data_IF_116521688613
#
_entry.id   IF_116521688613
#
_cell.length_a   1.000
_cell.length_b   1.000
_cell.length_c   1.000
_cell.angle_alpha   90.00
_cell.angle_beta   90.00
_cell.angle_gamma   90.00
#
_symmetry.space_group_name_H-M   'P 1'
#
loop_
_entity.id
_entity.type
_entity.pdbx_description
1 polymer ?
#
# COMPACT_ATOMS: atom_id res chain seq x y z
N UNK A 1 24.80 17.56 -4.86
CA UNK A 1 25.68 18.11 -3.76
C UNK A 1 25.14 16.79 -2.51
N UNK A 2 24.36 16.14 -2.64
CA UNK A 2 24.03 14.78 -1.90
C UNK A 2 25.21 13.90 -0.75
N UNK A 3 25.70 13.63 -2.05
CA UNK A 3 27.59 12.71 -1.64
C UNK A 3 28.39 13.30 -0.27
N UNK A 4 28.09 14.82 -0.37
CA UNK A 4 28.93 15.01 0.87
C UNK A 4 27.95 15.20 2.63
N UNK A 5 26.63 14.85 2.11
CA UNK A 5 26.35 14.53 3.71
C UNK A 5 26.18 13.27 4.36
N UNK A 6 26.08 12.09 3.15
CA UNK A 6 26.13 10.92 3.71
C UNK A 6 27.70 10.41 4.11
N UNK A 7 28.71 10.96 3.42
CA UNK A 7 29.90 10.56 4.10
C UNK A 7 30.14 11.87 5.47
N UNK A 8 30.02 13.41 5.47
CA UNK A 8 29.88 13.67 6.87
C UNK A 8 29.24 12.86 8.08
N UNK A 9 28.41 12.43 7.85
CA UNK A 9 27.23 11.42 8.85
C UNK A 9 27.89 10.07 9.01
N UNK A 10 28.19 9.29 8.13
CA UNK A 10 28.92 7.97 8.33
C UNK A 10 30.61 8.33 9.28
N UNK A 11 31.46 9.71 8.80
CA UNK A 11 32.29 9.68 9.88
C UNK A 11 32.34 9.98 11.27
N UNK A 12 30.50 10.89 11.41
CA UNK A 12 30.59 10.90 12.78
C UNK A 12 29.90 10.08 13.73
N UNK A 13 29.27 9.13 13.26
CA UNK A 13 28.65 7.98 13.83
C UNK A 13 29.28 6.95 14.05
N UNK A 14 30.57 6.13 13.33
CA UNK A 14 30.87 5.34 13.43
C UNK A 14 32.66 5.02 13.29
N UNK A 15 33.44 5.45 13.97
CA UNK A 15 34.97 5.20 13.63
C UNK A 15 35.16 4.83 12.43
N UNK A 16 35.11 5.59 11.61
CA UNK A 16 35.94 5.47 10.02
C UNK A 16 36.69 6.41 10.07
N UNK A 17 37.71 5.50 10.01
CA UNK A 17 39.40 5.71 9.85
C UNK A 17 39.92 5.98 8.23
N UNK A 18 39.85 7.09 7.83
CA UNK A 18 40.60 7.26 6.58
C UNK A 18 42.00 7.38 7.11
N UNK A 19 43.35 6.85 5.96
CA UNK A 19 44.52 7.52 5.97
C UNK A 19 45.02 8.83 5.84
N UNK A 20 46.69 8.69 5.88
CA UNK A 20 46.51 10.88 6.12
C UNK A 20 46.14 11.23 4.44
N UNK A 21 45.88 9.87 3.73
CA UNK A 21 45.69 10.57 1.94
C UNK A 21 44.45 10.56 2.14
N UNK A 22 43.38 10.75 2.74
CA UNK A 22 41.55 10.06 2.81
C UNK A 22 41.32 9.39 2.04
N UNK A 23 42.01 8.34 2.13
CA UNK A 23 41.53 6.70 1.92
C UNK A 23 41.25 5.79 3.00
N UNK A 24 39.85 5.41 2.46
CA UNK A 24 39.27 4.77 3.41
C UNK A 24 40.33 3.33 4.00
N UNK A 25 40.53 2.77 5.30
CA UNK A 25 41.36 2.05 5.85
C UNK A 25 40.55 0.71 5.98
N UNK A 26 39.52 1.31 6.89
CA UNK A 26 38.75 0.21 7.40
C UNK A 26 37.04 0.78 7.59
N UNK A 27 36.67 -0.36 6.59
CA UNK A 27 34.85 -0.10 7.19
C UNK A 27 34.34 -1.72 7.15
N UNK A 28 33.51 -1.67 8.25
CA UNK A 28 32.93 -2.89 8.51
C UNK A 28 31.46 -2.91 7.84
N UNK A 29 31.25 -3.82 6.69
CA UNK A 29 30.17 -3.70 6.38
C UNK A 29 29.09 -4.26 6.97
N UNK A 30 28.95 -4.91 8.24
CA UNK A 30 27.86 -5.47 9.03
C UNK A 30 27.35 -4.24 9.51
N UNK A 31 27.81 -2.56 9.66
CA UNK A 31 27.39 -2.01 10.33
C UNK A 31 26.49 -0.75 9.73
N UNK A 32 26.32 -1.06 8.49
CA UNK A 32 25.08 -0.44 7.49
C UNK A 32 24.14 -1.54 7.32
N UNK A 33 22.83 -2.01 8.09
CA UNK A 33 21.89 -2.73 7.94
C UNK A 33 21.11 -2.32 6.80
N UNK A 34 20.32 -2.85 5.73
CA UNK A 34 19.66 -2.90 4.70
C UNK A 34 18.51 -1.89 5.39
N UNK A 35 18.19 -2.11 6.80
CA UNK A 35 17.02 -0.95 7.89
C UNK A 35 17.53 0.20 8.20
N UNK A 36 18.84 0.38 8.17
CA UNK A 36 19.59 1.94 8.53
C UNK A 36 19.23 2.56 7.03
N UNK A 37 19.27 2.22 6.01
CA UNK A 37 19.04 3.14 4.59
C UNK A 37 17.68 3.34 4.64
N UNK A 38 17.17 2.22 4.37
CA UNK A 38 15.71 2.43 4.59
C UNK A 38 15.14 3.26 5.65
N UNK A 39 15.42 3.33 6.86
CA UNK A 39 14.82 4.23 7.80
C UNK A 39 15.62 5.72 7.24
N UNK A 40 16.55 6.35 6.90
CA UNK A 40 17.35 7.68 6.73
C UNK A 40 17.28 7.95 5.43
N UNK A 41 16.97 7.10 4.01
CA UNK A 41 16.65 7.89 3.05
C UNK A 41 15.73 7.32 2.00
N UNK A 42 14.43 6.78 2.90
CA UNK A 42 13.12 6.77 2.10
C UNK A 42 11.87 6.51 2.82
N UNK A 43 12.49 7.26 4.51
CA UNK A 43 11.35 7.90 5.38
C UNK A 43 9.88 7.66 4.56
N UNK A 44 10.26 8.68 3.41
CA UNK A 44 8.94 9.14 2.60
C UNK A 44 7.74 8.14 2.07
N UNK A 45 8.73 7.72 1.73
CA UNK A 45 8.64 6.58 0.62
C UNK A 45 7.80 5.37 1.22
N UNK A 46 8.15 4.97 2.86
CA UNK A 46 7.72 4.44 3.90
C UNK A 46 6.54 4.49 4.36
N UNK A 47 6.48 6.34 5.00
CA UNK A 47 5.02 6.65 5.14
C UNK A 47 3.98 6.54 4.09
N UNK A 48 4.60 6.92 2.96
CA UNK A 48 3.25 6.24 1.70
C UNK A 48 2.98 5.11 1.59
N UNK A 49 3.67 4.12 1.61
CA UNK A 49 3.67 2.53 1.81
C UNK A 49 2.38 2.40 3.11
N UNK A 50 3.26 3.09 4.30
CA UNK A 50 2.02 2.80 5.50
C UNK A 50 0.54 3.44 5.38
N UNK A 51 1.08 4.47 4.71
CA UNK A 51 -0.65 4.91 4.29
C UNK A 51 -1.53 4.99 3.52
N UNK A 52 -0.86 3.89 2.51
CA UNK A 52 -1.42 2.83 1.55
C UNK A 52 -2.14 1.61 2.33
N UNK A 53 -1.47 0.92 3.35
CA UNK A 53 -1.52 -0.34 3.79
C UNK A 53 -2.82 0.00 4.81
N UNK A 54 -3.03 1.72 5.55
CA UNK A 54 -3.65 2.13 6.71
C UNK A 54 -5.01 2.39 5.62
N UNK A 55 -5.49 2.37 4.59
CA UNK A 55 -6.41 2.71 3.15
C UNK A 55 -6.81 1.69 3.22
N UNK A 56 -5.77 0.58 2.57
CA UNK A 56 -6.33 -0.69 2.14
C UNK A 56 -7.28 -1.38 3.26
N UNK A 57 -6.79 -1.45 4.53
CA UNK A 57 -7.27 -1.88 5.75
C UNK A 57 -8.66 -1.46 6.31
N UNK A 58 -8.80 0.08 5.76
CA UNK A 58 -10.09 0.74 6.10
C UNK A 58 -10.76 0.27 5.27
N UNK A 59 -10.73 0.19 3.87
CA UNK A 59 -11.83 0.14 2.54
C UNK A 59 -12.04 -1.32 3.24
N UNK A 60 -11.31 -2.45 3.21
CA UNK A 60 -11.50 -3.86 3.53
C UNK A 60 -12.52 -3.95 4.54
N UNK A 61 -11.88 -3.40 5.56
CA UNK A 61 -13.09 -3.48 6.76
C UNK A 61 -14.01 -2.80 6.77
N UNK A 62 -14.08 -1.75 5.78
CA UNK A 62 -15.80 -1.00 5.48
C UNK A 62 -16.13 -1.68 4.44
N UNK A 63 -15.92 -2.38 3.62
CA UNK A 63 -16.71 -3.40 3.33
C UNK A 63 -17.47 -4.67 3.99
N UNK A 64 -16.39 -4.94 4.83
CA UNK A 64 -16.46 -6.31 5.66
C UNK A 64 -18.20 -5.96 6.42
N UNK A 65 -17.56 -4.35 7.34
CA UNK A 65 -19.00 -3.92 8.04
C UNK A 65 -20.33 -3.72 7.52
N UNK A 66 -20.58 -3.49 5.52
CA UNK A 66 -21.55 -3.34 4.83
C UNK A 66 -21.83 -4.50 4.08
N UNK A 67 -21.04 -5.57 4.35
CA UNK A 67 -22.34 -6.67 4.37
C UNK A 67 -22.45 -7.50 5.03
N UNK A 68 -22.04 -6.94 6.44
CA UNK A 68 -22.77 -7.58 8.03
C UNK A 68 -23.59 -6.74 8.42
N UNK A 69 -23.81 -5.49 7.91
CA UNK A 69 -24.84 -4.14 7.82
C UNK A 69 -26.36 -5.01 7.34
N UNK A 70 -26.48 -6.40 6.18
CA UNK A 70 -27.36 -6.72 5.38
C UNK A 70 -28.09 -7.48 6.29
N UNK A 71 -29.43 -7.29 5.58
CA UNK A 71 -30.30 -8.65 6.51
C UNK A 71 -30.30 -9.93 5.66
N UNK A 72 -30.08 -10.85 6.28
CA UNK A 72 -29.60 -12.46 6.08
C UNK A 72 -30.69 -12.96 4.85
N UNK A 73 -32.21 -12.33 4.53
CA UNK A 73 -32.91 -12.40 3.88
C UNK A 73 -32.85 -11.96 2.36
N UNK A 74 -32.16 -10.96 2.53
CA UNK A 74 -31.49 -10.13 1.76
C UNK A 74 -30.43 -10.83 1.17
N UNK A 75 -29.81 -11.51 1.35
CA UNK A 75 -27.99 -12.58 1.33
C UNK A 75 -28.53 -13.57 0.43
N UNK A 76 -29.68 -13.71 0.20
CA UNK A 76 -30.35 -14.87 -0.79
C UNK A 76 -30.05 -14.44 -1.90
N UNK A 77 -29.52 -13.29 -2.76
CA UNK A 77 -29.00 -12.59 -4.13
C UNK A 77 -27.69 -13.10 -4.54
N UNK A 78 -27.85 -13.65 -5.89
CA UNK A 78 -26.43 -14.30 -6.15
C UNK A 78 -25.56 -13.03 -6.25
N UNK A 79 -25.55 -11.91 -5.74
CA UNK A 79 -24.34 -11.44 -5.50
C UNK A 79 -23.48 -11.26 -4.16
N UNK A 80 -24.19 -12.62 -3.75
CA UNK A 80 -23.68 -12.89 -2.12
C UNK A 80 -23.06 -13.97 -2.11
N UNK A 81 -22.19 -14.33 -1.27
CA UNK A 81 -21.30 -15.29 -0.86
C UNK A 81 -21.18 -15.42 0.62
N UNK A 82 -20.89 -16.53 0.94
CA UNK A 82 -20.96 -17.05 2.18
C UNK A 82 -19.96 -16.10 3.16
N UNK A 83 -19.21 -15.49 3.27
CA UNK A 83 -18.23 -14.85 3.83
C UNK A 83 -18.29 -13.20 2.49
N UNK A 84 -19.04 -12.48 1.86
CA UNK A 84 -18.84 -11.38 1.18
C UNK A 84 -19.35 -11.12 0.09
N UNK A 85 -19.01 -10.36 -1.18
CA UNK A 85 -19.98 -10.25 -2.14
C UNK A 85 -19.38 -11.23 -2.89
N UNK A 86 -19.88 -11.55 -4.27
CA UNK A 86 -19.35 -11.90 -5.51
C UNK A 86 -19.14 -10.41 -6.32
N UNK A 87 -17.81 -9.68 -6.39
CA UNK A 87 -17.34 -9.02 -7.25
C UNK A 87 -18.08 -8.84 -9.27
N UNK A 88 -18.06 -9.94 -9.29
CA UNK A 88 -18.71 -9.92 -10.77
C UNK A 88 -20.31 -10.12 -10.74
N UNK A 89 -20.46 -10.57 -10.41
CA UNK A 89 -22.17 -10.48 -9.89
C UNK A 89 -22.68 -8.98 -9.24
N UNK A 90 -21.65 -8.89 -8.38
CA UNK A 90 -21.99 -6.84 -8.02
C UNK A 90 -21.54 -6.01 -8.91
N UNK A 91 -20.75 -6.50 -9.97
CA UNK A 91 -20.34 -5.40 -11.09
C UNK A 91 -21.50 -5.42 -12.03
N UNK A 92 -22.23 -6.85 -12.72
CA UNK A 92 -22.96 -6.53 -13.38
C UNK A 92 -24.93 -5.59 -12.77
N UNK A 93 -24.93 -5.61 -11.58
CA UNK A 93 -26.04 -5.50 -10.23
C UNK A 93 -26.00 -4.27 -10.22
N UNK A 94 -24.47 -3.71 -9.94
CA UNK A 94 -24.54 -1.96 -10.29
C UNK A 94 -24.52 -1.45 -11.62
N UNK A 95 -24.01 -1.98 -13.05
CA UNK A 95 -23.86 -1.76 -13.85
C UNK A 95 -26.23 -1.52 -14.18
N UNK A 96 -26.46 -2.44 -13.65
CA UNK A 96 -28.37 -2.12 -13.89
C UNK A 96 -28.73 -1.00 -12.82
N UNK A 97 -28.46 -0.82 -12.01
CA UNK A 97 -29.04 0.11 -10.67
C UNK A 97 -28.30 1.42 -11.09
N UNK A 98 -27.08 1.23 -11.86
CA UNK A 98 -26.96 2.90 -12.39
C UNK A 98 -27.36 3.41 -13.35
N UNK A 99 -28.26 2.50 -14.46
CA UNK A 99 -29.21 3.02 -15.44
C UNK A 99 -30.83 3.20 -14.68
N UNK A 100 -30.73 2.03 -13.96
CA UNK A 100 -32.32 2.14 -13.27
C UNK A 100 -32.20 2.05 -11.88
N UNK A 101 -32.30 2.89 -10.97
CA UNK A 101 -32.07 2.97 -9.49
C UNK A 101 -33.24 2.02 -8.83
N UNK A 102 -34.42 1.99 -9.61
CA UNK A 102 -35.79 1.08 -8.98
C UNK A 102 -35.57 -0.18 -9.66
N UNK A 103 -34.29 -0.79 -10.55
CA UNK A 103 -34.57 -1.86 -10.56
C UNK A 103 -34.22 -3.03 -9.63
N UNK A 104 -33.66 -2.40 -8.69
CA UNK A 104 -34.25 -3.32 -7.01
C UNK A 104 -35.01 -2.43 -5.92
N UNK A 105 -36.55 -3.34 -5.45
CA UNK A 105 -37.06 -2.94 -4.73
C UNK A 105 -36.44 -2.23 -3.14
N UNK A 106 -35.67 -3.21 -2.51
CA UNK A 106 -34.71 -2.05 -1.50
C UNK A 106 -33.38 -1.43 -2.21
N UNK A 107 -34.11 0.24 -1.89
CA UNK A 107 -33.17 1.15 -1.83
C UNK A 107 -32.32 1.38 -1.27
N UNK A 108 -32.15 0.76 0.15
CA UNK A 108 -31.64 1.07 0.97
C UNK A 108 -30.11 -0.21 0.48
N UNK A 109 -30.52 -1.26 0.06
CA UNK A 109 -29.14 -2.11 -0.41
C UNK A 109 -28.81 -2.20 -1.98
N UNK A 110 -29.70 -1.29 -2.40
CA UNK A 110 -28.99 -1.04 -4.08
C UNK A 110 -28.21 0.75 -3.37
N UNK A 111 -27.68 1.13 -2.71
CA UNK A 111 -27.14 2.31 -2.24
C UNK A 111 -25.81 1.24 -1.50
N UNK A 112 -26.26 0.63 -0.52
CA UNK A 112 -25.03 -0.50 -0.20
C UNK A 112 -24.12 -1.07 -1.51
N UNK A 113 -24.83 -1.77 -2.33
CA UNK A 113 -24.21 -2.39 -3.42
C UNK A 113 -23.28 -1.55 -4.36
N UNK A 114 -24.35 -0.89 -4.65
CA UNK A 114 -23.17 0.80 -5.17
C UNK A 114 -21.74 1.25 -4.98
N UNK A 115 -22.14 1.41 -3.17
CA UNK A 115 -20.70 1.88 -2.45
C UNK A 115 -19.62 0.72 -2.07
N UNK A 116 -19.96 -0.24 -1.78
CA UNK A 116 -18.95 -1.67 -2.10
C UNK A 116 -18.61 -1.25 -3.22
N UNK A 117 -19.12 -1.59 -4.90
CA UNK A 117 -18.61 -1.51 -5.98
C UNK A 117 -17.79 -0.62 -6.02
N UNK A 118 -18.06 0.48 -5.70
CA UNK A 118 -16.91 1.85 -5.41
C UNK A 118 -16.04 2.08 -4.64
N UNK A 119 -16.00 1.44 -3.15
CA UNK A 119 -14.76 0.96 -2.69
C UNK A 119 -13.79 -0.39 -3.16
N UNK A 120 -14.45 -1.27 -3.91
CA UNK A 120 -13.97 -2.45 -5.06
C UNK A 120 -13.11 -1.66 -6.01
N UNK A 121 -13.50 -0.82 -6.81
CA UNK A 121 -12.60 -0.54 -7.61
C UNK A 121 -11.20 0.46 -6.40
N UNK A 122 -11.45 1.42 -6.31
CA UNK A 122 -10.65 2.15 -5.13
C UNK A 122 -9.48 1.19 -4.39
N UNK A 123 -10.00 -0.07 -3.70
CA UNK A 123 -9.29 -1.01 -3.48
C UNK A 123 -8.05 -1.49 -4.20
N UNK A 124 -8.49 -1.71 -5.30
CA UNK A 124 -7.70 -2.24 -6.51
C UNK A 124 -6.82 -1.48 -7.09
N UNK A 125 -7.11 0.11 -7.23
CA UNK A 125 -6.31 1.18 -7.23
C UNK A 125 -5.00 0.85 -6.67
N UNK A 126 -5.70 1.06 -4.86
CA UNK A 126 -4.53 1.35 -3.87
C UNK A 126 -3.76 0.15 -3.92
N UNK A 127 -4.12 -1.25 -4.50
CA UNK A 127 -3.57 -2.59 -3.98
C UNK A 127 -2.57 -2.47 -5.13
N UNK A 128 -2.54 -1.69 -6.45
CA UNK A 128 -1.82 -1.38 -7.62
C UNK A 128 -1.15 -0.73 -7.59
N UNK A 129 -1.00 0.95 -6.78
CA UNK A 129 -0.65 2.12 -6.02
C UNK A 129 0.34 0.96 -5.64
N UNK A 130 0.51 0.50 -4.47
CA UNK A 130 0.82 0.16 -3.12
C UNK A 130 2.54 -1.11 -3.93
N UNK A 131 1.99 -1.81 -4.69
CA UNK A 131 2.93 -2.55 -5.30
C UNK A 131 3.86 -2.26 -6.67
N UNK A 132 3.18 -0.72 -6.96
CA UNK A 132 4.41 0.09 -7.44
C UNK A 132 5.53 0.78 -6.78
N UNK A 133 4.83 1.26 -5.63
CA UNK A 133 5.52 1.65 -4.47
C UNK A 133 6.91 0.66 -3.62
N UNK A 134 6.08 -0.16 -3.64
CA UNK A 134 7.04 -0.90 -2.81
C UNK A 134 8.10 -2.10 -4.19
N UNK A 135 8.00 -1.84 -5.56
CA UNK A 135 8.73 -2.12 -6.25
C UNK A 135 9.79 -1.15 -6.66
N UNK A 136 9.38 0.08 -6.82
CA UNK A 136 9.95 0.78 -6.51
C UNK A 136 11.40 1.55 -5.94
N UNK A 137 10.99 1.24 -4.31
CA UNK A 137 11.65 1.57 -3.18
C UNK A 137 12.85 0.12 -3.20
N UNK A 138 12.30 -1.08 -3.22
CA UNK A 138 13.23 -2.18 -3.47
C UNK A 138 14.33 -1.51 -4.46
N UNK A 139 14.07 -0.87 -5.56
CA UNK A 139 15.20 -0.77 -6.80
C UNK A 139 15.52 0.57 -6.26
N UNK A 140 15.18 1.43 -5.64
CA UNK A 140 15.85 2.56 -5.03
C UNK A 140 17.05 2.37 -3.69
N UNK A 141 16.24 1.50 -2.93
CA UNK A 141 17.63 0.63 -2.59
C UNK A 141 18.44 -0.22 -2.63
N UNK A 142 17.98 -0.88 -3.95
CA UNK A 142 19.58 -1.89 -4.55
C UNK A 142 20.67 -0.60 -4.84
N UNK A 143 20.04 0.25 -5.67
CA UNK A 143 21.12 0.87 -6.68
C UNK A 143 21.80 1.83 -5.28
N UNK A 144 21.27 2.82 -4.26
CA UNK A 144 22.20 2.98 -3.23
C UNK A 144 22.86 2.18 -2.85
N UNK A 145 22.51 1.09 -2.52
CA UNK A 145 23.88 -0.57 -2.32
C UNK A 145 24.85 -0.10 -3.20
N UNK A 146 24.47 -0.45 -4.77
CA UNK A 146 25.68 -0.84 -5.66
C UNK A 146 26.70 0.90 -5.16
N UNK A 147 26.11 1.91 -5.55
CA UNK A 147 26.68 3.58 -5.14
C UNK A 147 27.72 3.39 -3.99
N UNK A 148 27.56 2.63 -2.57
CA UNK A 148 28.08 2.04 -1.41
C UNK A 148 29.00 1.49 -1.29
N UNK A 149 29.38 0.42 -2.10
CA UNK A 149 30.29 -0.42 -2.70
C UNK A 149 31.71 -0.05 -3.99
#
# INVERSE_FOLDING_TARGET
>A
MIISQFQKFLFKKKNIENNKNGTLVNWDARLIGKEFIIEKFFVNELNEIKKLKYNIDSIESEIKETFESIDEEEKDLPIFKENGFDNKELSKQVAILKKDKYALDNLELADKLIHVYNLNNELKNLKDLLKINEFELLNASLEKIRFTR
#
